data_IF_557321277232
#
_entry.id   IF_557321277232
#
_cell.length_a   1.000
_cell.length_b   1.000
_cell.length_c   1.000
_cell.angle_alpha   90.00
_cell.angle_beta   90.00
_cell.angle_gamma   90.00
#
_symmetry.space_group_name_H-M   'P 1'
#
loop_
_entity.id
_entity.type
_entity.pdbx_description
1 polymer ?
#
# COMPACT_ATOMS: atom_id res chain seq x y z
N UNK A 1 38.00 9.38 -32.60
CA UNK A 1 36.98 8.71 -32.45
C UNK A 1 36.79 7.54 -30.87
N UNK A 2 37.47 7.71 -30.32
CA UNK A 2 37.52 7.65 -28.61
C UNK A 2 36.55 8.38 -28.24
N UNK A 3 36.72 9.93 -28.11
CA UNK A 3 36.03 10.53 -27.31
C UNK A 3 34.88 10.73 -28.01
N UNK A 4 33.94 10.14 -28.88
CA UNK A 4 32.73 10.35 -29.52
C UNK A 4 32.15 9.28 -28.59
N UNK A 5 32.85 7.74 -28.83
CA UNK A 5 32.07 6.74 -28.15
C UNK A 5 32.14 7.19 -26.78
N UNK A 6 32.44 8.23 -25.60
CA UNK A 6 32.77 8.22 -24.93
C UNK A 6 31.65 8.42 -24.32
N UNK A 7 31.49 10.03 -25.22
CA UNK A 7 30.16 10.79 -25.03
C UNK A 7 28.69 9.69 -25.14
N UNK A 8 28.87 9.22 -25.77
CA UNK A 8 27.98 8.20 -26.19
C UNK A 8 27.29 7.18 -24.91
N UNK A 9 28.50 6.64 -24.38
CA UNK A 9 28.36 6.31 -23.53
C UNK A 9 27.69 6.86 -22.01
N UNK A 10 28.45 7.60 -21.98
CA UNK A 10 28.03 8.87 -21.15
C UNK A 10 26.61 8.79 -20.81
N UNK A 11 25.88 9.09 -22.45
CA UNK A 11 24.50 9.79 -22.53
C UNK A 11 24.05 8.29 -22.07
N UNK A 12 24.23 7.05 -22.69
CA UNK A 12 23.60 5.47 -21.94
C UNK A 12 23.72 5.33 -20.76
N UNK A 13 24.42 5.77 -19.61
CA UNK A 13 24.80 5.95 -18.59
C UNK A 13 23.35 6.94 -17.74
N UNK A 14 23.57 8.34 -18.32
CA UNK A 14 22.65 8.93 -17.86
C UNK A 14 21.26 8.50 -18.48
N UNK A 15 20.78 8.21 -19.15
CA UNK A 15 19.63 7.33 -20.03
C UNK A 15 19.29 6.55 -18.60
N UNK A 16 20.28 5.70 -18.70
CA UNK A 16 19.89 4.33 -17.22
C UNK A 16 19.74 5.46 -15.77
N UNK A 17 20.72 5.86 -15.53
CA UNK A 17 20.30 6.81 -14.06
C UNK A 17 19.07 7.72 -14.06
N UNK A 18 18.00 8.42 -14.93
CA UNK A 18 17.51 8.80 -15.11
C UNK A 18 16.22 7.74 -15.22
N UNK A 19 16.07 6.77 -15.29
CA UNK A 19 15.32 5.76 -15.26
C UNK A 19 15.29 4.83 -13.66
N UNK A 20 16.64 4.95 -13.30
CA UNK A 20 16.76 3.96 -11.90
C UNK A 20 15.98 5.65 -11.18
N UNK A 21 16.23 6.57 -11.34
CA UNK A 21 15.61 7.91 -10.76
C UNK A 21 14.35 7.99 -10.48
N UNK A 22 13.69 7.66 -11.38
CA UNK A 22 11.85 7.62 -11.77
C UNK A 22 11.59 6.23 -11.53
N UNK A 23 12.16 5.24 -11.37
CA UNK A 23 11.94 4.10 -10.62
C UNK A 23 12.11 4.50 -8.43
N UNK A 24 12.84 4.57 -8.36
CA UNK A 24 12.88 5.38 -6.66
C UNK A 24 11.83 6.15 -6.62
N UNK A 25 11.04 7.30 -7.63
CA UNK A 25 10.09 7.71 -7.12
C UNK A 25 8.86 7.31 -7.28
N UNK A 26 8.70 5.93 -8.36
CA UNK A 26 7.76 5.27 -8.65
C UNK A 26 7.52 4.31 -7.06
N UNK A 27 8.65 3.90 -6.81
CA UNK A 27 8.54 3.02 -5.51
C UNK A 27 8.21 4.01 -4.64
N UNK A 28 8.67 4.82 -4.14
CA UNK A 28 8.30 5.84 -2.95
C UNK A 28 6.26 6.14 -3.11
N UNK A 29 5.75 6.54 -4.16
CA UNK A 29 4.62 6.93 -4.73
C UNK A 29 3.65 5.66 -4.47
N UNK A 30 4.15 4.45 -5.11
CA UNK A 30 3.34 3.17 -5.10
C UNK A 30 3.21 2.80 -3.19
N UNK A 31 4.25 3.06 -2.77
CA UNK A 31 3.95 2.62 -1.36
C UNK A 31 3.69 3.47 -0.67
N UNK A 32 3.58 4.72 -0.64
CA UNK A 32 2.55 6.21 -0.28
C UNK A 32 0.84 5.23 -0.39
N UNK A 33 0.90 4.96 -2.02
CA UNK A 33 -0.65 4.74 -2.31
C UNK A 33 -1.45 3.64 -1.63
N UNK A 34 -0.58 2.69 -2.03
CA UNK A 34 -0.66 1.56 -0.95
C UNK A 34 -0.79 1.67 0.79
N UNK A 35 -0.49 2.53 1.02
CA UNK A 35 -0.63 2.54 2.70
C UNK A 35 -1.84 3.57 3.29
N UNK A 36 -2.08 4.76 2.36
CA UNK A 36 -2.76 5.76 2.45
C UNK A 36 -4.26 5.06 2.42
N UNK A 37 -4.25 4.77 0.96
CA UNK A 37 -5.59 3.99 0.39
C UNK A 37 -5.98 2.83 1.52
N UNK A 38 -5.28 2.38 2.02
CA UNK A 38 -5.16 0.88 2.91
C UNK A 38 -5.94 1.42 4.36
N UNK A 39 -5.07 2.52 4.68
CA UNK A 39 -5.53 3.13 5.90
C UNK A 39 -7.07 4.03 5.74
N UNK A 40 -7.26 4.63 4.65
CA UNK A 40 -8.95 5.11 4.38
C UNK A 40 -9.60 3.88 4.38
N UNK A 41 -9.50 2.80 3.55
CA UNK A 41 -10.64 1.94 3.60
C UNK A 41 -10.93 1.67 5.15
N UNK A 42 -9.62 0.61 5.94
CA UNK A 42 -9.63 0.41 6.94
C UNK A 42 -10.64 1.41 8.04
N UNK A 43 -10.10 2.27 7.91
CA UNK A 43 -10.99 3.56 9.18
C UNK A 43 -12.07 3.44 8.20
N UNK A 44 -12.63 3.78 7.48
CA UNK A 44 -14.08 3.70 6.76
C UNK A 44 -14.96 2.08 7.15
N UNK A 45 -14.01 0.90 7.29
CA UNK A 45 -14.49 -0.09 7.25
C UNK A 45 -14.58 -0.33 9.02
N UNK A 46 -14.42 0.49 10.00
CA UNK A 46 -14.23 0.49 11.10
C UNK A 46 -15.83 1.17 11.79
N UNK A 47 -15.89 2.06 11.18
CA UNK A 47 -16.66 3.17 11.62
C UNK A 47 -18.60 2.86 11.01
N UNK A 48 -18.33 2.03 9.35
CA UNK A 48 -19.52 1.90 8.81
C UNK A 48 -19.33 0.63 8.41
N UNK A 49 -18.80 -0.34 8.89
CA UNK A 49 -18.89 -1.84 8.92
C UNK A 49 -19.67 -2.23 7.86
N UNK A 50 -18.92 -2.18 6.56
CA UNK A 50 -19.82 -2.48 4.87
C UNK A 50 -20.71 -3.62 5.26
N UNK A 51 -21.18 -4.08 4.70
CA UNK A 51 -21.78 -5.33 4.03
C UNK A 51 -21.07 -6.29 3.04
N UNK A 52 -21.04 -7.19 2.69
CA UNK A 52 -19.88 -8.32 2.03
C UNK A 52 -20.15 -7.38 1.09
N UNK A 53 -21.33 -6.88 0.22
CA UNK A 53 -21.26 -6.31 -1.33
C UNK A 53 -19.86 -5.47 -1.40
N UNK A 54 -20.10 -4.17 -0.78
CA UNK A 54 -19.50 -2.94 -0.91
C UNK A 54 -18.38 -3.34 0.20
N UNK A 55 -17.94 -4.03 0.73
CA UNK A 55 -16.78 -4.19 1.12
C UNK A 55 -15.79 -5.18 0.09
N UNK A 56 -16.29 -5.94 -0.40
CA UNK A 56 -15.72 -6.56 -1.43
C UNK A 56 -15.54 -5.78 -3.49
N UNK A 57 -16.45 -4.87 -3.49
CA UNK A 57 -15.82 -3.97 -4.47
C UNK A 57 -14.95 -2.89 -4.06
N UNK A 58 -14.60 -2.37 -2.85
CA UNK A 58 -13.47 -1.78 -1.99
C UNK A 58 -12.30 -2.14 -2.47
N UNK A 59 -12.26 -3.20 -1.79
CA UNK A 59 -11.25 -4.34 -2.08
C UNK A 59 -10.76 -4.33 -3.14
N UNK A 60 -11.86 -5.08 -4.46
CA UNK A 60 -10.87 -4.84 -5.93
C UNK A 60 -10.69 -3.73 -5.97
N UNK A 61 -11.31 -2.92 -5.75
CA UNK A 61 -11.28 -1.29 -5.94
C UNK A 61 -9.81 -0.72 -5.64
N UNK A 62 -9.27 -1.28 -4.34
CA UNK A 62 -8.45 -0.97 -3.99
C UNK A 62 -6.72 -1.59 -4.37
N UNK A 63 -7.01 -2.87 -5.25
CA UNK A 63 -6.42 -3.92 -5.93
C UNK A 63 -5.89 -3.06 -7.57
N UNK A 64 -7.03 -2.70 -8.23
CA UNK A 64 -7.24 -1.96 -9.11
C UNK A 64 -6.26 -0.91 -9.36
N UNK A 65 -6.93 0.18 -8.51
CA UNK A 65 -5.89 1.39 -8.20
C UNK A 65 -4.52 1.20 -7.87
N UNK A 66 -4.37 0.11 -6.77
CA UNK A 66 -2.44 0.26 -6.35
C UNK A 66 -1.62 -0.43 -7.85
N UNK A 67 -2.35 -1.21 -8.63
CA UNK A 67 -1.78 -1.81 -9.66
C UNK A 67 -1.83 -1.06 -11.03
N UNK A 68 -2.62 -0.46 -11.24
CA UNK A 68 -2.35 0.63 -12.11
C UNK A 68 -1.37 2.04 -11.84
N UNK A 69 -1.23 2.33 -10.41
CA UNK A 69 0.02 3.26 -10.19
C UNK A 69 1.14 2.38 -10.54
N UNK A 70 1.29 1.14 -9.53
CA UNK A 70 2.18 0.36 -9.97
C UNK A 70 2.88 0.13 -11.22
N UNK A 71 2.21 -0.11 -12.23
CA UNK A 71 1.83 -0.13 -13.82
C UNK A 71 2.87 0.93 -14.37
N UNK A 72 2.15 1.97 -13.88
CA UNK A 72 2.25 3.34 -14.55
C UNK A 72 3.85 3.75 -14.15
N UNK A 73 4.26 3.60 -12.76
CA UNK A 73 5.17 4.18 -12.09
C UNK A 73 6.46 3.34 -11.64
N UNK A 74 6.44 2.14 -12.07
CA UNK A 74 7.27 0.99 -11.73
C UNK A 74 7.44 0.19 -12.60
N UNK A 75 6.03 -0.43 -13.35
CA UNK A 75 6.70 -1.24 -14.64
C UNK A 75 6.94 -0.76 -15.75
N UNK A 76 6.47 0.39 -16.36
CA UNK A 76 6.96 0.95 -17.53
C UNK A 76 8.08 1.43 -17.34
N UNK A 77 8.57 2.63 -16.35
CA UNK A 77 10.48 2.56 -16.11
C UNK A 77 11.26 1.17 -16.11
N UNK A 78 10.89 0.19 -15.29
CA UNK A 78 11.44 -1.10 -15.90
C UNK A 78 11.50 -1.35 -17.20
N UNK A 79 10.04 -1.62 -17.95
CA UNK A 79 10.50 -1.86 -19.12
C UNK A 79 11.16 -0.90 -20.06
N UNK A 80 11.52 0.02 -20.03
CA UNK A 80 12.42 0.72 -20.47
C UNK A 80 13.82 1.04 -20.25
N UNK A 81 14.26 0.76 -18.96
CA UNK A 81 15.43 0.15 -18.42
C UNK A 81 16.49 -1.07 -18.77
N UNK A 82 15.17 -2.06 -19.31
CA UNK A 82 15.22 -3.15 -19.83
C UNK A 82 15.23 -3.33 -21.60
N UNK A 83 15.29 -2.11 -22.23
CA UNK A 83 15.32 -2.19 -23.62
C UNK A 83 13.94 -2.87 -24.09
N UNK A 84 13.19 -3.64 -23.48
CA UNK A 84 12.39 -3.86 -24.22
C UNK A 84 10.23 -2.94 -24.28
N UNK A 85 11.00 -1.85 -24.32
CA UNK A 85 10.23 -0.91 -24.77
C UNK A 85 10.99 0.62 -25.27
N UNK A 86 10.65 1.43 -26.15
CA UNK A 86 11.45 2.84 -26.34
C UNK A 86 11.37 3.86 -25.44
N UNK A 87 12.89 3.77 -25.39
CA UNK A 87 13.11 4.93 -23.78
C UNK A 87 12.92 6.17 -24.49
N UNK A 88 13.66 7.06 -24.16
CA UNK A 88 13.87 8.57 -24.12
C UNK A 88 15.04 7.91 -25.17
N UNK A 89 15.10 8.92 -26.42
CA UNK A 89 16.34 9.15 -27.71
C UNK A 89 17.35 10.05 -26.85
N UNK A 90 18.35 9.66 -27.88
CA UNK A 90 19.64 11.06 -27.13
C UNK A 90 19.27 12.39 -27.44
N UNK A 91 17.77 12.59 -28.36
CA UNK A 91 17.70 13.78 -28.77
C UNK A 91 17.11 14.57 -27.31
N UNK A 92 16.13 13.76 -26.67
CA UNK A 92 15.49 13.65 -25.44
C UNK A 92 16.16 14.07 -24.56
N UNK A 93 17.15 13.29 -24.39
CA UNK A 93 18.61 12.84 -23.31
C UNK A 93 19.15 14.64 -23.48
N UNK A 94 19.50 15.10 -24.37
CA UNK A 94 20.00 16.12 -24.75
C UNK A 94 19.77 17.15 -24.28
N UNK A 95 17.99 17.23 -24.42
CA UNK A 95 17.07 18.38 -24.05
C UNK A 95 16.61 18.24 -22.62
N UNK A 96 16.74 17.12 -21.79
CA UNK A 96 16.81 17.07 -20.08
C UNK A 96 17.92 17.54 -19.46
N UNK A 97 19.05 16.95 -20.44
CA UNK A 97 20.57 17.68 -19.56
C UNK A 97 20.76 19.54 -20.17
N UNK A 98 20.20 19.72 -21.16
CA UNK A 98 19.35 21.56 -21.65
C UNK A 98 19.35 21.90 -20.45
N UNK A 99 18.28 21.57 -20.13
CA UNK A 99 18.00 21.96 -19.24
C UNK A 99 18.82 22.62 -17.46
N UNK A 100 19.50 21.46 -17.11
CA UNK A 100 20.21 21.07 -16.26
C UNK A 100 21.31 22.05 -16.14
N UNK A 101 22.36 21.74 -17.53
CA UNK A 101 23.37 23.00 -18.02
C UNK A 101 22.82 23.64 -19.44
N UNK A 102 22.75 24.94 -19.54
CA UNK A 102 22.28 25.48 -20.26
C UNK A 102 23.43 25.89 -21.30
N UNK A 103 24.54 25.88 -21.08
CA UNK A 103 25.75 25.78 -21.56
C UNK A 103 26.37 25.14 -22.77
N UNK A 104 25.61 23.61 -22.58
CA UNK A 104 26.08 22.19 -23.51
C UNK A 104 24.83 22.14 -24.72
N UNK A 105 23.60 22.97 -24.21
CA UNK A 105 22.17 22.52 -24.99
C UNK A 105 22.61 22.42 -26.33
N UNK A 106 23.06 23.35 -27.02
CA UNK A 106 23.24 23.60 -28.38
C UNK A 106 23.81 22.95 -28.93
N UNK A 107 25.05 22.89 -27.98
CA UNK A 107 26.55 21.98 -28.88
C UNK A 107 26.27 20.55 -29.01
N UNK A 108 25.51 20.09 -27.81
CA UNK A 108 24.91 18.29 -27.73
C UNK A 108 23.79 18.05 -28.88
N UNK A 109 22.80 19.27 -28.98
CA UNK A 109 22.11 18.87 -30.01
C UNK A 109 22.93 18.78 -31.77
N UNK A 110 23.65 19.95 -31.41
CA UNK A 110 24.48 20.21 -32.76
C UNK A 110 24.88 18.46 -33.07
N UNK A 111 25.96 18.25 -31.91
CA UNK A 111 26.53 16.81 -32.08
C UNK A 111 25.83 15.73 -32.63
N UNK A 112 24.54 15.37 -31.95
CA UNK A 112 23.62 14.31 -32.73
C UNK A 112 23.15 14.23 -33.75
N UNK A 113 22.81 16.05 -34.30
CA UNK A 113 22.67 15.80 -35.88
C UNK A 113 23.74 16.12 -36.48
N UNK A 114 24.65 16.26 -36.23
CA UNK A 114 25.77 16.12 -37.07
C UNK A 114 26.24 14.32 -37.29
N UNK A 115 26.03 14.01 -36.11
CA UNK A 115 26.15 12.41 -36.20
C UNK A 115 24.66 11.57 -36.84
N UNK A 116 23.79 12.20 -37.03
CA UNK A 116 22.64 11.88 -37.83
C UNK A 116 23.34 12.04 -39.55
N UNK A 117 23.73 13.40 -39.92
CA UNK A 117 24.60 13.50 -40.91
C UNK A 117 25.40 12.48 -41.33
N UNK A 118 25.76 12.23 -43.12
CA UNK A 118 26.43 11.34 -42.86
C UNK A 118 28.04 10.92 -42.69
N UNK A 119 28.21 9.65 -42.42
CA UNK A 119 29.23 9.32 -41.69
C UNK A 119 31.01 9.19 -42.11
N UNK A 120 30.79 9.39 -43.71
CA UNK A 120 31.56 9.04 -44.54
C UNK A 120 32.50 10.39 -44.59
N UNK A 121 31.91 11.63 -43.96
CA UNK A 121 33.01 12.95 -44.47
C UNK A 121 33.38 13.22 -43.27
N UNK A 122 35.26 13.03 -43.31
CA UNK A 122 36.00 13.56 -42.48
C UNK A 122 36.32 14.56 -41.20
N UNK A 123 35.47 15.96 -42.48
CA UNK A 123 35.16 17.09 -41.87
C UNK A 123 34.23 17.08 -40.91
N UNK A 124 33.33 16.31 -40.84
CA UNK A 124 32.36 16.46 -40.05
C UNK A 124 32.74 15.17 -39.05
N UNK A 125 33.72 14.59 -39.12
CA UNK A 125 33.81 13.45 -37.91
C UNK A 125 35.04 14.04 -37.09
N UNK A 126 35.92 14.91 -37.70
CA UNK A 126 36.59 16.05 -37.20
C UNK A 126 35.85 17.04 -36.56
N UNK A 127 34.80 18.01 -36.66
CA UNK A 127 34.04 18.41 -36.26
C UNK A 127 33.13 18.04 -35.30
N UNK A 128 32.86 16.98 -35.18
CA UNK A 128 31.84 16.09 -33.62
C UNK A 128 33.11 16.11 -32.65
N UNK A 129 34.17 15.96 -33.13
CA UNK A 129 35.46 15.47 -31.82
C UNK A 129 36.22 16.47 -31.15
N UNK A 130 36.32 17.49 -31.94
CA UNK A 130 36.47 18.83 -31.54
C UNK A 130 35.03 19.15 -30.17
N UNK A 131 33.86 19.18 -31.00
CA UNK A 131 32.65 19.25 -30.03
C UNK A 131 32.21 18.79 -29.22
N UNK A 132 32.68 17.51 -29.01
CA UNK A 132 32.76 16.61 -27.84
C UNK A 132 33.94 16.48 -26.80
N UNK A 133 35.27 17.05 -27.22
CA UNK A 133 35.85 17.46 -26.20
C UNK A 133 35.90 18.77 -25.41
N UNK A 134 35.26 19.66 -26.16
CA UNK A 134 34.44 20.74 -25.79
C UNK A 134 33.25 20.52 -24.14
N UNK A 135 32.70 19.21 -24.63
CA UNK A 135 31.37 18.78 -23.95
C UNK A 135 32.22 17.69 -22.34
N UNK A 136 33.25 17.15 -23.13
CA UNK A 136 34.14 16.13 -22.09
C UNK A 136 33.77 16.64 -20.85
N UNK A 137 34.26 18.17 -20.06
CA UNK A 137 34.35 18.36 -18.89
C UNK A 137 33.22 18.48 -17.91
N UNK A 138 32.07 18.74 -18.91
CA UNK A 138 30.96 19.15 -18.10
C UNK A 138 29.89 17.18 -17.13
N UNK A 139 30.08 17.08 -15.87
CA UNK A 139 29.46 16.47 -15.03
C UNK A 139 28.33 15.84 -15.43
N UNK A 140 27.97 15.22 -16.68
CA UNK A 140 26.65 14.98 -17.23
C UNK A 140 25.56 14.44 -16.18
N UNK A 141 26.22 13.43 -15.55
CA UNK A 141 25.73 12.37 -14.64
C UNK A 141 25.09 12.93 -13.62
N UNK A 142 25.67 14.37 -13.27
CA UNK A 142 25.12 15.25 -11.83
C UNK A 142 23.82 15.92 -12.25
N UNK A 143 23.37 15.96 -13.31
CA UNK A 143 21.88 15.87 -14.04
C UNK A 143 21.05 15.36 -13.42
N UNK A 144 21.12 14.15 -12.72
CA UNK A 144 20.11 13.41 -11.86
C UNK A 144 20.87 13.28 -10.33
N UNK A 145 19.57 14.19 -9.94
CA UNK A 145 20.35 13.92 -7.97
C UNK A 145 18.81 12.81 -7.50
N UNK A 146 19.43 11.77 -7.12
CA UNK A 146 18.64 11.62 -6.12
C UNK A 146 18.14 11.78 -5.06
N UNK A 147 18.77 12.40 -4.22
CA UNK A 147 18.35 13.15 -2.88
C UNK A 147 16.51 14.23 -3.50
N UNK A 148 16.50 13.93 -4.61
CA UNK A 148 15.20 15.07 -5.11
C UNK A 148 14.15 13.83 -5.29
N UNK A 149 14.41 12.78 -5.39
CA UNK A 149 13.57 11.45 -5.75
C UNK A 149 13.07 10.94 -4.16
N UNK A 150 13.92 10.79 -3.64
CA UNK A 150 14.10 10.41 -1.89
C UNK A 150 13.16 11.15 -1.13
N UNK A 151 13.20 12.86 -1.53
CA UNK A 151 12.50 14.05 -0.26
C UNK A 151 11.30 14.02 -0.78
N UNK A 152 11.04 13.82 -1.47
CA UNK A 152 9.12 12.43 -1.13
C UNK A 152 8.63 11.69 -0.44
N UNK A 153 10.02 10.97 0.41
CA UNK A 153 9.76 9.81 0.82
C UNK A 153 9.06 10.14 2.75
N UNK A 154 9.72 11.61 2.68
CA UNK A 154 9.06 12.06 4.11
C UNK A 154 7.37 12.16 4.17
N UNK A 155 6.83 12.02 3.28
CA UNK A 155 5.63 11.87 2.94
C UNK A 155 4.78 10.49 3.44
N UNK A 156 5.60 9.73 3.75
CA UNK A 156 5.57 8.41 4.04
C UNK A 156 5.06 8.47 5.50
N UNK A 157 5.75 9.20 6.43
CA UNK A 157 5.96 9.40 7.69
C UNK A 157 4.79 9.93 8.19
N UNK A 158 3.67 10.27 7.60
CA UNK A 158 2.64 11.05 7.60
C UNK A 158 0.99 9.76 8.33
N UNK A 159 1.10 8.52 6.98
CA UNK A 159 0.46 7.74 7.20
C UNK A 159 0.99 6.80 8.09
N UNK A 160 2.38 6.33 8.60
CA UNK A 160 2.76 5.54 9.38
C UNK A 160 2.46 6.43 10.73
N UNK A 161 3.16 7.39 11.06
CA UNK A 161 2.33 8.35 12.24
C UNK A 161 1.60 8.40 12.42
N UNK A 162 0.30 8.29 11.57
CA UNK A 162 -0.85 7.93 11.63
C UNK A 162 -1.42 6.77 12.45
N UNK A 163 -0.68 5.75 12.01
CA UNK A 163 -0.94 4.17 12.15
C UNK A 163 -0.38 3.97 13.74
N UNK A 164 0.96 4.53 14.16
CA UNK A 164 2.01 4.86 15.62
C UNK A 164 0.87 5.38 16.68
N UNK A 165 0.13 6.47 16.18
CA UNK A 165 -1.04 7.12 17.30
C UNK A 165 -2.02 6.00 17.64
N UNK A 166 -2.71 5.37 16.38
CA UNK A 166 -3.60 4.71 17.20
C UNK A 166 -3.27 3.56 17.73
N UNK A 167 -1.97 2.76 17.43
CA UNK A 167 -1.11 1.87 18.59
C UNK A 167 -1.22 2.40 19.97
N UNK A 168 -0.52 3.67 19.25
CA UNK A 168 -0.09 4.54 21.28
C UNK A 168 -2.05 4.69 22.43
N UNK A 169 -2.43 4.67 21.33
CA UNK A 169 -4.01 5.14 21.74
C UNK A 169 -4.77 4.18 22.20
N UNK A 170 -4.08 2.80 22.26
CA UNK A 170 -5.03 1.60 22.38
C UNK A 170 -6.22 1.25 21.20
N UNK A 171 -5.85 1.49 20.15
CA UNK A 171 -7.31 1.95 18.91
C UNK A 171 -6.96 1.40 18.03
N UNK A 172 -5.74 0.09 18.08
CA UNK A 172 -5.04 -1.11 17.11
C UNK A 172 -6.27 -1.39 16.41
N UNK A 173 -7.54 -1.65 17.13
CA UNK A 173 -8.50 -2.19 16.33
C UNK A 173 -9.02 -1.96 15.15
N UNK A 174 -8.67 -0.50 14.92
CA UNK A 174 -9.17 0.21 13.84
C UNK A 174 -8.49 -0.46 12.56
N UNK A 175 -6.96 -0.57 13.26
CA UNK A 175 -6.80 -1.16 11.82
C UNK A 175 -6.37 -2.95 12.09
N UNK A 176 -6.01 -3.39 13.57
CA UNK A 176 -6.43 -5.04 12.81
C UNK A 176 -7.26 -5.82 12.90
N UNK A 177 -8.82 -5.32 13.26
CA UNK A 177 -9.86 -5.56 13.22
C UNK A 177 -10.47 -5.70 11.51
N UNK A 178 -10.19 -4.25 11.13
CA UNK A 178 -10.50 -3.88 9.82
C UNK A 178 -9.70 -4.29 8.83
N UNK A 179 -8.46 -5.08 9.03
CA UNK A 179 -7.61 -5.43 7.83
C UNK A 179 -8.30 -7.22 7.92
N UNK A 180 -8.50 -7.56 9.32
CA UNK A 180 -8.85 -8.95 8.81
C UNK A 180 -10.33 -9.32 7.89
N UNK A 181 -10.92 -7.85 8.38
CA UNK A 181 -12.72 -7.79 7.48
C UNK A 181 -12.56 -7.77 6.19
N UNK A 182 -11.75 -6.97 6.09
CA UNK A 182 -10.97 -6.14 4.26
C UNK A 182 -10.35 -8.08 3.63
N UNK A 183 -9.21 -8.46 4.05
CA UNK A 183 -8.52 -9.36 3.85
C UNK A 183 -9.63 -10.54 3.83
N UNK A 184 -10.67 -10.64 4.31
CA UNK A 184 -11.75 -11.76 3.90
C UNK A 184 -12.84 -11.00 3.84
N UNK A 185 -13.00 -10.01 3.08
CA UNK A 185 -14.10 -9.40 2.21
C UNK A 185 -15.31 -10.37 1.75
N UNK A 186 -15.24 -11.42 1.58
CA UNK A 186 -16.59 -12.30 1.24
C UNK A 186 -17.10 -13.02 2.17
N UNK A 187 -16.56 -12.75 3.79
CA UNK A 187 -17.54 -13.48 4.90
C UNK A 187 -18.21 -12.51 5.65
N UNK A 188 -19.18 -12.76 6.13
CA UNK A 188 -20.25 -12.36 6.58
C UNK A 188 -19.25 -11.84 7.93
N UNK A 189 -19.44 -11.00 8.59
CA UNK A 189 -18.90 -10.49 10.06
C UNK A 189 -20.68 -10.28 11.18
N UNK A 190 -20.61 -11.00 12.10
CA UNK A 190 -21.88 -10.49 13.04
C UNK A 190 -21.58 -9.78 13.30
N UNK A 191 -22.24 -8.41 13.80
CA UNK A 191 -22.67 -7.32 14.43
C UNK A 191 -21.82 -7.33 15.80
N UNK A 192 -20.96 -6.95 16.18
CA UNK A 192 -20.70 -7.06 18.00
C UNK A 192 -22.22 -6.19 18.10
N UNK A 193 -22.38 -7.73 19.77
CA UNK A 193 -22.98 -7.03 20.78
C UNK A 193 -23.01 -5.68 21.44
N UNK A 194 -23.93 -5.07 21.34
CA UNK A 194 -24.18 -4.02 21.61
C UNK A 194 -24.25 -4.35 23.58
N UNK A 195 -23.76 -5.15 23.95
CA UNK A 195 -23.51 -6.20 25.58
C UNK A 195 -22.72 -6.67 25.73
N UNK A 196 -22.13 -6.72 26.80
CA UNK A 196 -21.31 -7.56 27.33
C UNK A 196 -21.62 -8.50 28.20
N UNK A 197 -21.43 -10.16 28.00
CA UNK A 197 -22.66 -11.21 29.13
C UNK A 197 -21.17 -11.57 30.40
N UNK A 198 -21.53 -11.49 31.47
CA UNK A 198 -20.61 -11.53 32.54
C UNK A 198 -21.43 -13.06 32.90
N UNK A 199 -20.82 -14.11 33.12
CA UNK A 199 -21.06 -14.96 33.81
C UNK A 199 -20.61 -15.16 35.20
N UNK A 200 -21.85 -15.22 35.77
CA UNK A 200 -21.71 -15.24 37.39
C UNK A 200 -22.04 -16.47 38.28
N UNK A 201 -21.84 -17.39 37.67
CA UNK A 201 -21.70 -18.86 38.30
C UNK A 201 -20.32 -19.30 37.74
N UNK A 202 -20.13 -20.46 38.32
CA UNK A 202 -18.82 -21.03 38.13
C UNK A 202 -19.21 -22.06 37.08
N UNK A 203 -18.15 -22.41 35.90
CA UNK A 203 -18.52 -23.37 35.10
C UNK A 203 -18.94 -24.68 35.15
N UNK A 204 -18.42 -25.10 36.46
CA UNK A 204 -18.22 -26.48 37.48
C UNK A 204 -19.52 -27.00 37.53
N UNK A 205 -20.27 -28.11 37.67
CA UNK A 205 -20.94 -28.29 38.51
C UNK A 205 -21.13 -30.28 38.82
N UNK A 206 -21.59 -30.41 40.22
CA UNK A 206 -22.02 -31.71 40.25
C UNK A 206 -22.67 -32.89 39.09
N UNK A 207 -21.95 -34.07 38.75
CA UNK A 207 -22.53 -34.59 38.13
C UNK A 207 -23.76 -35.38 38.83
N UNK A 208 -25.11 -35.24 37.99
CA UNK A 208 -26.28 -35.85 38.15
C UNK A 208 -27.17 -34.85 39.46
N UNK A 209 -26.21 -33.74 39.46
CA UNK A 209 -27.35 -32.58 40.29
C UNK A 209 -27.92 -31.50 39.10
N UNK A 210 -28.36 -31.06 39.77
CA UNK A 210 -29.87 -29.65 38.68
C UNK A 210 -28.61 -28.30 38.88
N UNK A 211 -27.84 -27.49 37.96
CA UNK A 211 -26.88 -26.84 38.05
C UNK A 211 -28.12 -25.19 37.11
N UNK A 212 -27.58 -24.41 37.97
CA UNK A 212 -28.27 -23.14 37.07
C UNK A 212 -27.23 -22.32 36.64
N UNK A 213 -27.05 -22.04 35.59
CA UNK A 213 -26.20 -21.24 35.26
C UNK A 213 -26.81 -19.64 35.52
N UNK A 214 -25.81 -18.58 35.50
CA UNK A 214 -26.28 -17.04 36.07
C UNK A 214 -25.39 -16.39 34.96
N UNK A 215 -25.96 -15.47 33.98
CA UNK A 215 -25.45 -14.78 33.54
C UNK A 215 -25.56 -13.16 33.71
N UNK A 216 -25.01 -11.92 33.87
CA UNK A 216 -25.24 -10.76 33.84
C UNK A 216 -24.99 -10.04 32.48
N UNK A 217 -25.67 -9.51 32.38
CA UNK A 217 -25.65 -8.25 31.01
C UNK A 217 -25.24 -6.52 31.24
N UNK A 218 -24.13 -6.48 30.86
CA UNK A 218 -23.95 -5.18 30.97
C UNK A 218 -23.86 -4.44 29.48
N UNK A 219 -24.51 -3.29 29.33
CA UNK A 219 -23.93 -2.37 27.62
C UNK A 219 -25.46 -1.79 28.08
N UNK A 220 -25.36 -0.70 27.22
CA UNK A 220 -26.25 0.02 26.20
C UNK A 220 -27.92 -0.32 26.27
N UNK A 221 -27.83 -1.65 25.30
CA UNK A 221 -28.83 -2.17 24.96
C UNK A 221 -29.02 -3.57 25.52
N UNK A 222 -29.94 -3.95 26.25
CA UNK A 222 -30.27 -5.10 26.90
C UNK A 222 -31.16 -5.61 26.23
N UNK A 223 -31.15 -6.98 25.32
CA UNK A 223 -32.30 -7.79 24.96
C UNK A 223 -33.00 -8.09 25.90
N UNK A 224 -34.82 -8.33 25.79
CA UNK A 224 -35.47 -8.60 26.23
C UNK A 224 -35.53 -9.87 26.54
N UNK A 225 -35.15 -10.90 25.09
CA UNK A 225 -35.03 -12.14 25.72
C UNK A 225 -33.60 -13.00 25.39
N UNK A 226 -33.41 -13.76 25.84
CA UNK A 226 -31.64 -14.49 25.48
C UNK A 226 -31.96 -16.24 25.76
N UNK A 227 -31.12 -16.43 24.78
CA UNK A 227 -30.91 -18.25 24.64
C UNK A 227 -30.17 -18.26 24.95
N UNK A 228 -30.13 -19.64 25.11
CA UNK A 228 -28.69 -20.89 25.30
C UNK A 228 -29.01 -21.77 24.49
N UNK A 229 -27.76 -21.95 23.33
CA UNK A 229 -27.85 -23.18 22.70
C UNK A 229 -26.84 -24.23 23.12
N UNK A 230 -26.90 -25.38 23.46
CA UNK A 230 -26.29 -26.41 23.76
C UNK A 230 -27.00 -27.90 22.84
N UNK A 231 -26.30 -29.08 22.37
CA UNK A 231 -26.44 -30.08 21.94
C UNK A 231 -27.51 -29.51 20.75
N UNK A 232 -27.30 -28.66 19.56
CA UNK A 232 -27.87 -28.75 18.43
C UNK A 232 -29.67 -28.11 18.76
N UNK A 233 -30.08 -27.48 20.34
CA UNK A 233 -30.95 -27.22 20.66
C UNK A 233 -30.60 -25.73 21.12
N UNK A 234 -31.94 -24.98 20.97
CA UNK A 234 -32.13 -23.48 21.59
C UNK A 234 -33.43 -23.39 22.40
N UNK A 235 -32.84 -22.87 23.80
CA UNK A 235 -33.61 -22.49 25.31
C UNK A 235 -33.83 -21.22 25.08
N UNK A 236 -35.06 -20.91 25.88
CA UNK A 236 -34.92 -19.42 26.59
C UNK A 236 -34.67 -19.19 28.06
N UNK A 237 -33.56 -18.57 28.01
CA UNK A 237 -33.31 -18.34 29.61
C UNK A 237 -34.14 -17.53 30.41
N UNK A 238 -34.36 -17.72 31.30
CA UNK A 238 -35.64 -17.19 32.38
C UNK A 238 -34.66 -15.56 32.98
N UNK A 239 -35.64 -14.48 32.73
CA UNK A 239 -35.35 -13.64 33.08
C UNK A 239 -35.67 -13.01 34.50
N UNK A 240 -34.48 -12.86 35.08
CA UNK A 240 -34.22 -12.47 36.78
C UNK A 240 -34.98 -10.82 37.29
N UNK A 241 -34.22 -10.26 36.64
CA UNK A 241 -33.63 -8.79 36.51
C UNK A 241 -34.06 -7.91 35.21
N UNK A 242 -33.57 -6.33 35.14
CA UNK A 242 -33.12 -6.06 33.71
C UNK A 242 -32.05 -6.49 33.41
N UNK A 243 -31.02 -7.11 33.91
CA UNK A 243 -29.79 -7.07 33.27
C UNK A 243 -29.39 -8.80 34.11
N UNK A 244 -29.92 -9.33 34.46
CA UNK A 244 -29.65 -10.82 34.85
C UNK A 244 -30.89 -11.94 34.38
N UNK A 245 -29.87 -12.57 34.00
CA UNK A 245 -30.77 -14.22 33.57
C UNK A 245 -30.16 -15.46 33.53
N UNK A 246 -31.23 -16.42 33.97
CA UNK A 246 -30.76 -17.43 34.49
C UNK A 246 -31.48 -18.81 33.36
N UNK A 247 -30.58 -20.11 33.87
CA UNK A 247 -31.02 -21.14 33.00
C UNK A 247 -30.49 -22.32 34.06
N UNK A 248 -31.83 -22.98 34.35
CA UNK A 248 -31.52 -24.70 35.13
C UNK A 248 -31.56 -25.83 34.27
N UNK A 249 -30.85 -26.56 34.10
CA UNK A 249 -29.52 -27.75 33.75
C UNK A 249 -30.29 -28.62 34.57
N UNK A 250 -31.22 -29.61 34.04
CA UNK A 250 -31.65 -30.40 35.30
C UNK A 250 -31.30 -31.68 34.91
N UNK A 251 -30.54 -32.43 36.44
CA UNK A 251 -29.71 -33.66 36.54
C UNK A 251 -28.85 -33.83 34.89
N UNK A 252 -27.57 -32.83 34.97
CA UNK A 252 -26.35 -33.14 34.59
C UNK A 252 -25.54 -33.98 34.14
N UNK A 253 -26.15 -35.07 33.33
CA UNK A 253 -25.04 -36.41 33.10
C UNK A 253 -23.49 -36.50 32.46
N UNK A 254 -23.54 -35.46 31.97
CA UNK A 254 -22.41 -34.84 31.39
C UNK A 254 -21.90 -33.56 31.21
N UNK A 255 -20.54 -33.86 30.17
CA UNK A 255 -20.40 -31.93 29.91
C UNK A 255 -21.35 -31.68 28.58
N UNK A 256 -21.19 -30.39 28.78
CA UNK A 256 -21.95 -29.21 27.99
C UNK A 256 -21.14 -28.81 27.50
N UNK A 257 -20.83 -28.95 25.69
CA UNK A 257 -20.30 -28.00 24.98
C UNK A 257 -21.14 -26.69 23.82
#
# INVERSE_FOLDING_TARGET
MESRKNLFDKLNQFIRKYYINQLVKGVVLTLLGLIVFFILIAVLEHYIKFDVALRTFLFWLYIALNTAIAFKYLFIPILKLLNFRKGINYKDAAKILGEHFSEINDKLTNILELNEMNHDNELISASIEQKTLEISPVPILNAINFKTALKNSKWLLIPLGFIFILFVSGKEDVITKSSERIIKHNKFFEPEAPYNILIKTELTGDQFKDYTLKIQIEGPEIPNKFFISFSNNQFMMNKKNLTSYDFLFKNLGEDIE
#
